data_IF_986624428251
#
_entry.id   IF_986624428251
#
_cell.length_a   1.000
_cell.length_b   1.000
_cell.length_c   1.000
_cell.angle_alpha   90.00
_cell.angle_beta   90.00
_cell.angle_gamma   90.00
#
_symmetry.space_group_name_H-M   'P 1'
#
loop_
_entity.id
_entity.type
_entity.pdbx_description
1 polymer ?
#
# COMPACT_ATOMS: atom_id res chain seq x y z
N UNK A 1 2.59 2.55 21.42
CA UNK A 1 2.35 2.15 19.22
C UNK A 1 0.69 1.83 18.56
N UNK A 2 0.84 2.85 17.90
CA UNK A 2 -0.70 3.00 17.84
C UNK A 2 -1.25 1.64 16.85
N UNK A 3 -2.52 0.84 17.17
CA UNK A 3 -2.95 -0.18 16.55
C UNK A 3 -3.72 0.01 15.17
N UNK A 4 -3.86 1.39 14.71
CA UNK A 4 -4.60 1.97 13.65
C UNK A 4 -5.89 1.09 13.26
N UNK A 5 -6.34 0.64 14.03
CA UNK A 5 -7.85 0.26 14.35
C UNK A 5 -9.05 1.24 13.86
N UNK A 6 -8.97 2.11 14.60
CA UNK A 6 -9.87 3.49 14.51
C UNK A 6 -9.75 4.28 12.99
N UNK A 7 -8.79 3.71 12.47
CA UNK A 7 -8.56 4.30 10.96
C UNK A 7 -8.41 3.43 9.78
N UNK A 8 -8.60 1.94 10.30
CA UNK A 8 -8.68 0.86 9.24
C UNK A 8 -10.09 0.87 8.55
N UNK A 9 -10.79 0.74 7.98
CA UNK A 9 -11.65 0.15 7.12
C UNK A 9 -12.11 -1.24 7.55
N UNK A 10 -13.00 -1.62 8.25
CA UNK A 10 -13.27 -2.91 8.74
C UNK A 10 -14.78 -3.77 8.19
N UNK A 11 -14.07 -4.99 8.25
CA UNK A 11 -15.31 -5.55 7.62
C UNK A 11 -16.55 -5.46 8.25
N UNK A 12 -17.94 -4.29 7.91
CA UNK A 12 -18.47 -5.00 8.40
C UNK A 12 -19.24 -3.21 8.64
N UNK A 13 -18.15 -2.80 8.89
CA UNK A 13 -18.56 -1.08 8.70
C UNK A 13 -19.38 -0.18 7.72
N UNK A 14 -19.73 0.65 8.20
CA UNK A 14 -20.84 0.90 7.57
C UNK A 14 -20.08 2.11 6.31
N UNK A 15 -19.92 1.74 5.45
CA UNK A 15 -18.97 2.64 3.84
C UNK A 15 -20.25 3.18 3.18
N UNK A 16 -19.59 4.01 2.47
CA UNK A 16 -20.47 4.68 1.37
C UNK A 16 -20.42 4.10 0.18
N UNK A 17 -21.38 3.90 -0.79
CA UNK A 17 -21.32 3.43 -2.17
C UNK A 17 -19.82 3.94 -3.00
N UNK A 18 -19.63 5.48 -3.01
CA UNK A 18 -18.47 5.81 -2.92
C UNK A 18 -16.71 5.72 -2.84
N UNK A 19 -16.87 4.99 -1.66
CA UNK A 19 -15.87 4.53 -0.79
C UNK A 19 -15.52 2.93 -1.13
N UNK A 20 -16.58 2.27 -1.48
CA UNK A 20 -16.17 0.93 -1.92
C UNK A 20 -16.14 1.26 -3.89
N UNK A 21 -16.08 1.88 -4.08
CA UNK A 21 -15.73 2.16 -5.40
C UNK A 21 -14.67 2.14 -6.07
N UNK A 22 -13.85 3.74 -4.97
CA UNK A 22 -12.67 4.45 -4.98
C UNK A 22 -11.88 3.05 -4.36
N UNK A 23 -12.09 2.07 -3.47
CA UNK A 23 -11.58 0.84 -2.88
C UNK A 23 -11.34 0.01 -4.33
N UNK A 24 -12.23 -0.34 -4.90
CA UNK A 24 -12.48 -1.07 -6.26
C UNK A 24 -11.75 -0.45 -7.60
N UNK A 25 -11.59 0.83 -7.66
CA UNK A 25 -10.87 1.34 -8.82
C UNK A 25 -9.71 1.00 -8.32
N UNK A 26 -8.82 1.17 -6.78
CA UNK A 26 -7.89 1.10 -6.51
C UNK A 26 -7.12 -0.11 -7.23
N UNK A 27 -7.48 -1.15 -6.88
CA UNK A 27 -7.43 -2.46 -6.89
C UNK A 27 -7.34 -3.25 -8.53
N UNK A 28 -8.10 -2.77 -9.17
CA UNK A 28 -8.59 -2.87 -10.80
C UNK A 28 -7.47 -2.10 -11.50
N UNK A 29 -7.58 -0.82 -11.07
CA UNK A 29 -5.93 -0.21 -11.87
C UNK A 29 -4.60 -1.42 -11.29
N UNK A 30 -4.21 -1.03 -10.17
CA UNK A 30 -3.09 -1.91 -9.33
C UNK A 30 -3.14 -3.55 -10.63
N UNK A 31 -4.44 -3.95 -10.48
CA UNK A 31 -4.06 -5.41 -11.08
C UNK A 31 -3.28 -5.42 -12.70
N UNK A 32 -3.80 -3.99 -13.68
CA UNK A 32 -3.20 -4.46 -14.90
C UNK A 32 -1.26 -4.31 -14.49
N UNK A 33 -0.97 -3.96 -13.64
CA UNK A 33 0.58 -3.83 -13.41
C UNK A 33 1.48 -5.13 -12.38
N UNK A 34 -0.02 -5.95 -11.95
CA UNK A 34 0.28 -6.95 -10.89
C UNK A 34 0.58 -8.11 -11.79
N UNK A 35 -0.04 -8.23 -13.19
CA UNK A 35 -0.63 -9.32 -13.93
C UNK A 35 0.91 -10.14 -13.99
N UNK A 36 1.02 -11.59 -13.67
CA UNK A 36 2.28 -12.31 -13.95
C UNK A 36 3.24 -12.11 -13.34
N UNK A 37 3.22 -10.99 -12.20
CA UNK A 37 4.46 -10.46 -11.25
C UNK A 37 4.60 -11.18 -9.67
N UNK A 38 5.52 -10.51 -9.50
CA UNK A 38 5.98 -11.25 -8.09
C UNK A 38 5.86 -9.73 -7.18
N UNK A 39 4.57 -9.57 -6.15
CA UNK A 39 3.62 -8.39 -5.74
C UNK A 39 3.85 -8.63 -4.34
N UNK A 40 4.29 -7.08 -3.60
CA UNK A 40 3.72 -7.13 -2.22
C UNK A 40 3.30 -6.21 -1.85
N UNK A 41 1.75 -6.06 -1.22
CA UNK A 41 0.80 -4.87 -0.68
C UNK A 41 1.94 -4.64 0.66
N UNK A 42 1.94 -3.54 1.10
CA UNK A 42 2.78 -3.27 2.18
C UNK A 42 1.72 -2.29 3.11
N UNK A 43 1.68 -2.30 4.64
CA UNK A 43 0.42 -1.62 5.22
C UNK A 43 -0.70 -2.12 4.14
N UNK A 44 -1.37 -3.31 4.51
CA UNK A 44 -2.68 -3.92 3.81
C UNK A 44 -4.17 -3.70 4.52
N UNK A 45 -3.55 -3.27 5.70
CA UNK A 45 -4.62 -3.48 6.50
C UNK A 45 -5.34 -4.44 6.43
N UNK A 46 -7.10 -4.81 6.24
CA UNK A 46 -7.83 -5.82 6.05
C UNK A 46 -7.73 -6.49 4.88
N UNK A 47 -6.77 -5.97 4.19
CA UNK A 47 -6.80 -6.28 2.91
C UNK A 47 -8.09 -6.57 2.05
N UNK A 48 -8.66 -5.58 1.62
CA UNK A 48 -9.81 -5.45 1.42
C UNK A 48 -10.19 -5.77 -0.91
N UNK A 49 -8.66 -6.10 -0.91
CA UNK A 49 -8.24 -6.16 -2.33
C UNK A 49 -7.71 -7.24 -2.81
N UNK A 50 -6.89 -7.60 -1.70
CA UNK A 50 -6.20 -8.80 -1.96
C UNK A 50 -6.41 -10.17 -2.71
N UNK A 51 -7.40 -10.26 -2.19
CA UNK A 51 -8.01 -11.60 -3.48
C UNK A 51 -8.44 -11.65 -4.62
N UNK A 52 -8.23 -10.04 -4.81
CA UNK A 52 -8.60 -9.73 -6.40
C UNK A 52 -6.41 -9.59 -7.31
N UNK A 53 -6.27 -9.40 -6.20
CA UNK A 53 -4.53 -9.44 -6.80
C UNK A 53 -3.98 -10.69 -6.83
N UNK A 54 -3.97 -11.41 -5.86
CA UNK A 54 -3.88 -12.77 -5.83
C UNK A 54 -4.37 -13.76 -6.92
N UNK A 55 -5.57 -13.32 -7.61
CA UNK A 55 -5.99 -13.89 -8.90
C UNK A 55 -5.25 -13.18 -10.55
N UNK A 56 -4.46 -12.03 -10.11
CA UNK A 56 -4.07 -11.34 -10.99
C UNK A 56 -1.85 -11.92 -11.35
N UNK A 57 -1.39 -11.89 -9.70
CA UNK A 57 -0.25 -11.82 -9.36
C UNK A 57 0.25 -13.41 -9.69
N UNK A 58 1.99 -13.50 -10.25
CA UNK A 58 2.17 -14.50 -10.59
C UNK A 58 2.28 -15.01 -8.55
N UNK A 59 2.93 -14.02 -8.14
CA UNK A 59 2.61 -14.67 -6.80
C UNK A 59 2.69 -13.21 -5.71
N UNK A 60 1.93 -13.27 -5.02
CA UNK A 60 1.36 -11.99 -3.95
C UNK A 60 1.83 -12.19 -2.24
N UNK A 61 2.68 -11.31 -1.67
CA UNK A 61 2.67 -11.43 -0.36
C UNK A 61 1.97 -10.17 0.42
N UNK A 62 1.29 -10.02 1.49
CA UNK A 62 1.09 -8.76 2.10
C UNK A 62 1.23 -8.59 3.34
N UNK A 63 1.27 -7.66 3.84
CA UNK A 63 1.65 -7.23 5.42
C UNK A 63 1.47 -5.95 6.05
N UNK A 64 1.01 -5.90 6.89
CA UNK A 64 1.22 -5.09 8.20
C UNK A 64 1.80 -4.59 8.97
N UNK A 65 2.02 -3.33 9.79
CA UNK A 65 2.68 -2.99 10.85
C UNK A 65 1.74 -3.51 12.12
N UNK A 66 0.54 -3.56 12.25
CA UNK A 66 -0.36 -3.93 13.16
C UNK A 66 -1.22 -5.28 13.16
N UNK A 67 -0.59 -5.74 13.91
CA UNK A 67 -1.06 -7.65 14.71
C UNK A 67 -2.28 -7.78 14.78
N UNK A 68 -2.93 -6.92 15.18
CA UNK A 68 -4.51 -6.44 15.39
C UNK A 68 -5.17 -6.73 14.05
N UNK A 69 -4.74 -5.98 12.97
CA UNK A 69 -5.40 -5.82 11.69
C UNK A 69 -5.35 -7.04 10.65
N UNK A 70 -4.18 -7.07 10.84
CA UNK A 70 -3.61 -8.39 10.40
C UNK A 70 -4.22 -9.99 10.65
N UNK A 71 -5.18 -9.97 11.93
CA UNK A 71 -5.57 -11.09 12.43
C UNK A 71 -7.08 -10.62 11.98
N UNK A 72 -7.11 -9.77 11.92
CA UNK A 72 -8.80 -9.91 10.76
C UNK A 72 -8.68 -10.39 9.33
N UNK A 73 -7.32 -9.63 8.85
CA UNK A 73 -7.17 -10.70 7.58
C UNK A 73 -6.92 -11.74 7.44
N UNK A 74 -6.06 -12.21 8.54
CA UNK A 74 -5.67 -14.02 8.35
C UNK A 74 -7.04 -14.62 8.70
N UNK A 75 -8.48 -13.96 9.23
CA UNK A 75 -9.70 -14.91 9.42
C UNK A 75 -10.15 -15.14 8.11
N UNK A 76 -10.10 -13.96 7.38
CA UNK A 76 -10.66 -14.20 6.40
C UNK A 76 -9.80 -14.65 4.72
N UNK A 77 -8.56 -14.30 5.21
CA UNK A 77 -7.61 -15.38 4.06
C UNK A 77 -6.86 -16.64 4.36
N UNK A 78 -7.16 -16.66 5.70
CA UNK A 78 -6.82 -18.35 6.25
C UNK A 78 -4.88 -18.82 5.56
N UNK A 79 -4.94 -19.65 4.93
CA UNK A 79 -3.85 -20.11 4.00
C UNK A 79 -3.13 -20.09 2.78
N UNK A 80 -4.44 -19.07 2.04
CA UNK A 80 -4.63 -18.75 1.03
C UNK A 80 -3.44 -17.54 0.71
N UNK A 81 -3.38 -16.82 1.50
CA UNK A 81 -2.31 -16.06 1.09
C UNK A 81 -1.32 -15.62 2.15
N UNK A 82 -0.32 -15.57 2.03
CA UNK A 82 1.00 -15.26 3.14
C UNK A 82 0.65 -13.93 3.71
N UNK A 83 0.08 -13.58 4.72
CA UNK A 83 0.45 -12.44 5.41
C UNK A 83 1.08 -12.28 6.69
N UNK A 84 2.23 -11.46 6.88
CA UNK A 84 3.19 -11.19 7.41
C UNK A 84 3.15 -9.44 8.21
N UNK A 85 3.56 -10.13 9.55
CA UNK A 85 4.15 -8.54 9.84
C UNK A 85 5.17 -7.61 9.98
N UNK A 86 5.05 -6.58 9.45
CA UNK A 86 6.26 -5.89 9.51
C UNK A 86 6.73 -4.53 9.29
N UNK A 87 7.29 -3.67 9.25
CA UNK A 87 7.67 -2.04 8.76
C UNK A 87 7.79 -2.05 7.01
N UNK A 88 6.96 -1.15 6.89
CA UNK A 88 7.17 -0.74 5.45
C UNK A 88 8.90 0.13 5.23
N UNK A 89 9.25 0.35 6.31
CA UNK A 89 10.72 0.89 6.18
C UNK A 89 11.37 0.11 6.75
N UNK A 90 11.35 -1.75 6.39
CA UNK A 90 12.09 -2.60 7.05
C UNK A 90 11.55 -3.90 6.58
N UNK A 91 11.29 -3.96 5.30
CA UNK A 91 10.55 -5.13 4.51
C UNK A 91 11.33 -6.15 4.93
N UNK A 92 10.75 -7.17 5.26
CA UNK A 92 11.71 -9.15 5.32
C UNK A 92 11.56 -9.67 3.86
N UNK A 93 11.83 -8.97 2.84
CA UNK A 93 12.11 -9.86 1.77
C UNK A 93 13.69 -9.22 1.19
N UNK A 94 14.21 -10.38 0.71
CA UNK A 94 15.29 -10.06 0.11
C UNK A 94 15.79 -9.12 -1.31
N UNK A 95 16.84 -8.65 -1.41
CA UNK A 95 16.72 -7.79 -2.45
C UNK A 95 16.35 -8.29 -3.64
N UNK A 96 16.19 -7.50 -4.69
CA UNK A 96 15.82 -7.95 -6.58
C UNK A 96 14.81 -9.13 -6.41
N UNK A 97 13.80 -9.37 -5.37
CA UNK A 97 12.62 -9.99 -5.22
C UNK A 97 11.48 -9.71 -5.99
N UNK A 98 11.06 -8.71 -6.30
CA UNK A 98 9.63 -8.46 -6.26
C UNK A 98 9.37 -7.41 -7.63
N UNK A 99 8.70 -7.10 -8.20
CA UNK A 99 8.28 -6.86 -9.48
C UNK A 99 7.30 -5.59 -9.24
N UNK A 100 6.50 -5.16 -8.23
CA UNK A 100 5.83 -4.41 -8.07
C UNK A 100 5.14 -4.40 -6.10
N UNK A 101 5.73 -3.36 -5.68
CA UNK A 101 4.96 -3.10 -4.31
C UNK A 101 3.80 -1.86 -4.31
N UNK A 102 2.81 -2.09 -3.57
CA UNK A 102 1.86 -1.19 -3.45
C UNK A 102 1.73 -0.94 -2.06
N UNK A 103 1.71 0.63 -1.98
CA UNK A 103 1.24 1.64 -0.60
C UNK A 103 -0.14 2.01 -1.13
N UNK A 104 -1.39 1.60 -0.74
CA UNK A 104 -2.47 1.92 -0.77
C UNK A 104 -3.03 3.06 0.70
N UNK A 105 -3.53 4.25 0.60
CA UNK A 105 -4.21 5.30 1.83
C UNK A 105 -3.24 4.75 3.20
N UNK A 106 -1.64 4.42 2.64
CA UNK A 106 -1.08 4.66 4.07
C UNK A 106 0.52 5.24 3.92
N UNK A 107 0.55 5.87 2.92
CA UNK A 107 2.17 6.51 2.84
C UNK A 107 1.99 7.99 4.00
N UNK A 108 1.15 8.13 4.27
CA UNK A 108 0.91 9.34 5.28
C UNK A 108 1.23 9.16 6.14
N UNK A 109 1.30 7.29 7.20
CA UNK A 109 1.36 7.03 7.99
C UNK A 109 3.21 6.77 8.70
N UNK A 110 3.99 6.55 7.48
CA UNK A 110 4.90 6.37 7.24
C UNK A 110 5.69 7.24 8.11
N UNK A 111 6.97 7.02 8.95
CA UNK A 111 7.35 7.95 10.03
C UNK A 111 8.38 8.72 8.97
N UNK A 112 8.77 7.64 8.01
CA UNK A 112 10.37 7.90 7.57
C UNK A 112 10.32 7.65 5.92
N UNK A 113 9.63 8.44 4.72
CA UNK A 113 9.70 8.41 3.63
C UNK A 113 10.94 8.08 2.64
N UNK A 114 11.62 8.55 3.20
CA UNK A 114 13.17 8.21 3.09
C UNK A 114 13.71 6.73 3.05
N UNK A 115 13.20 5.83 4.12
CA UNK A 115 13.84 4.98 4.33
C UNK A 115 12.59 3.86 3.24
N UNK A 116 11.59 4.18 3.39
CA UNK A 116 10.39 3.46 2.33
C UNK A 116 10.69 3.36 1.40
N UNK A 117 11.48 4.28 0.52
CA UNK A 117 11.85 4.55 -0.74
C UNK A 117 13.31 3.30 -0.88
N UNK A 118 14.14 3.39 0.02
CA UNK A 118 15.46 3.02 0.25
C UNK A 118 14.99 1.67 -0.05
N UNK A 119 14.47 1.04 1.26
CA UNK A 119 13.36 -0.38 1.30
C UNK A 119 12.91 -1.02 -0.41
N UNK A 120 12.06 0.00 -0.58
CA UNK A 120 11.44 -0.18 -2.38
C UNK A 120 12.26 -0.46 -3.45
N UNK A 121 13.70 0.44 -3.35
CA UNK A 121 14.90 0.15 -4.43
C UNK A 121 15.34 -1.32 -3.61
N UNK A 122 16.06 -1.54 -2.67
CA UNK A 122 16.24 -2.46 -2.34
C UNK A 122 15.30 -3.67 -2.98
N UNK A 123 14.30 -3.99 -2.16
CA UNK A 123 13.54 -5.17 -2.72
C UNK A 123 13.11 -5.47 -4.08
N UNK A 124 12.27 -4.19 -4.67
CA UNK A 124 12.53 -4.45 -6.24
C UNK A 124 13.90 -4.76 -7.19
N UNK A 125 13.46 -5.27 -7.94
CA UNK A 125 13.89 -6.01 -8.96
C UNK A 125 14.51 -4.52 -10.19
N UNK A 126 15.30 -4.35 -11.37
CA UNK A 126 15.24 -3.40 -11.78
C UNK A 126 14.09 -3.41 -12.94
N UNK A 127 13.90 -2.64 -13.44
CA UNK A 127 12.13 -2.17 -13.98
C UNK A 127 11.46 -2.22 -12.82
N UNK A 128 11.27 -2.74 -11.73
CA UNK A 128 10.40 -2.75 -10.69
C UNK A 128 9.61 -1.62 -10.67
N UNK A 129 8.17 -1.64 -10.35
CA UNK A 129 7.53 -0.76 -9.95
C UNK A 129 6.51 -0.21 -8.84
N UNK A 130 6.59 1.16 -8.13
CA UNK A 130 6.01 1.00 -6.84
C UNK A 130 4.51 1.93 -7.32
N UNK A 131 3.26 1.29 -6.68
CA UNK A 131 1.90 1.98 -6.67
C UNK A 131 1.49 2.35 -5.86
N UNK A 132 1.32 3.86 -5.55
CA UNK A 132 0.50 4.62 -4.56
C UNK A 132 -0.49 5.17 -4.78
N UNK A 133 -1.53 4.91 -3.92
CA UNK A 133 -2.63 5.58 -3.80
C UNK A 133 -3.00 5.94 -2.40
N UNK A 134 -3.30 7.09 -2.65
CA UNK A 134 -3.23 8.79 -1.65
C UNK A 134 -3.97 9.55 -1.42
N UNK A 135 -4.36 10.11 -0.64
CA UNK A 135 -5.00 11.33 -0.45
C UNK A 135 -4.15 12.38 -0.63
N UNK A 136 -4.82 13.37 -1.83
CA UNK A 136 -3.83 15.07 -2.12
C UNK A 136 -4.50 16.16 -1.04
N UNK A 137 -3.55 16.17 -0.54
CA UNK A 137 -3.30 17.45 1.09
C UNK A 137 -3.86 18.74 -0.06
N UNK A 138 -3.63 18.87 -1.10
CA UNK A 138 -3.72 20.20 -1.87
C UNK A 138 -4.95 20.70 -2.68
N UNK A 139 -5.99 19.49 -2.67
CA UNK A 139 -7.46 19.42 -2.76
C UNK A 139 -8.24 20.36 -1.56
N UNK A 140 -9.10 21.11 -1.78
CA UNK A 140 -10.39 22.19 -1.12
C UNK A 140 -10.71 21.45 0.20
N UNK A 141 -11.38 20.12 0.02
CA UNK A 141 -11.85 19.39 1.32
C UNK A 141 -10.95 18.36 1.71
N UNK A 142 -9.95 18.58 1.38
CA UNK A 142 -8.75 18.05 2.55
C UNK A 142 -8.94 17.72 3.97
N UNK A 143 -9.02 16.46 4.46
CA UNK A 143 -9.11 16.23 6.25
C UNK A 143 -7.86 15.18 6.55
N UNK A 144 -7.07 15.77 7.24
CA UNK A 144 -6.13 14.72 7.82
C UNK A 144 -6.72 13.40 8.80
N UNK A 145 -6.57 12.29 8.31
CA UNK A 145 -6.66 11.35 9.17
C UNK A 145 -5.91 10.89 10.55
N UNK A 146 -6.32 10.89 11.63
CA UNK A 146 -5.58 10.82 13.01
C UNK A 146 -4.32 9.94 13.15
N UNK A 147 -3.40 10.49 13.54
CA UNK A 147 -2.03 9.03 13.45
C UNK A 147 -1.14 9.41 12.49
N UNK A 148 -1.54 10.26 11.37
CA UNK A 148 -1.11 10.31 10.30
C UNK A 148 0.31 11.57 10.73
N UNK A 149 1.58 11.20 9.72
CA UNK A 149 2.81 12.02 10.00
C UNK A 149 3.12 12.70 9.08
N UNK A 150 3.04 12.66 7.46
CA UNK A 150 2.69 13.78 6.67
C UNK A 150 2.21 13.30 5.59
N UNK A 151 0.98 14.37 5.00
CA UNK A 151 0.83 14.51 3.58
C UNK A 151 1.44 15.14 2.48
N UNK A 152 1.28 14.40 1.58
CA UNK A 152 2.20 14.78 0.73
C UNK A 152 1.27 15.54 -0.60
N UNK A 153 1.54 16.78 -1.52
CA UNK A 153 1.01 17.07 -2.63
C UNK A 153 1.77 16.12 -3.82
N UNK A 154 1.35 16.60 -4.78
CA UNK A 154 1.46 15.65 -6.11
C UNK A 154 3.15 16.45 -6.26
N UNK A 155 3.39 17.63 -6.36
CA UNK A 155 4.25 18.00 -6.68
C UNK A 155 5.39 17.75 -5.43
N UNK A 156 5.36 17.52 -4.46
CA UNK A 156 6.35 17.17 -3.56
C UNK A 156 6.79 15.11 -3.73
N UNK A 157 5.90 14.18 -3.77
CA UNK A 157 5.85 13.29 -4.43
C UNK A 157 6.86 13.27 -5.94
N UNK A 158 6.53 13.96 -6.67
CA UNK A 158 6.55 13.97 -8.04
C UNK A 158 8.76 14.10 -7.53
N UNK A 159 8.80 15.16 -6.65
CA UNK A 159 10.12 15.55 -6.48
C UNK A 159 11.27 15.14 -5.17
N UNK A 160 10.44 14.32 -4.31
CA UNK A 160 11.04 13.30 -3.42
C UNK A 160 11.34 11.71 -4.10
N UNK A 161 10.19 11.08 -5.36
CA UNK A 161 10.60 10.08 -6.22
C UNK A 161 11.66 10.33 -7.09
N UNK A 162 11.89 11.64 -7.69
CA UNK A 162 12.65 11.63 -8.97
C UNK A 162 14.03 12.19 -8.45
N UNK A 163 14.05 12.53 -6.79
CA UNK A 163 15.68 12.37 -6.51
C UNK A 163 16.15 11.35 -6.01
N UNK A 164 15.37 10.31 -6.13
CA UNK A 164 15.80 9.06 -5.97
C UNK A 164 15.77 7.97 -7.93
N UNK A 165 15.90 9.02 -8.63
CA UNK A 165 16.11 8.00 -10.17
C UNK A 165 14.57 7.29 -10.22
N UNK A 166 13.67 7.62 -10.20
CA UNK A 166 12.10 6.98 -9.79
C UNK A 166 11.60 8.14 -11.07
N UNK A 167 11.10 7.46 -12.12
CA UNK A 167 9.80 7.69 -13.41
C UNK A 167 8.75 7.52 -12.59
N UNK A 168 8.18 8.67 -12.39
CA UNK A 168 6.68 9.31 -12.05
C UNK A 168 5.58 9.51 -12.83
N UNK A 169 4.33 8.76 -13.01
CA UNK A 169 3.38 8.79 -13.03
C UNK A 169 2.13 9.21 -12.26
N UNK A 170 1.19 10.41 -12.58
CA UNK A 170 0.11 10.36 -11.82
C UNK A 170 -1.29 10.67 -12.46
N UNK A 171 -2.44 9.77 -12.01
CA UNK A 171 -3.84 9.83 -11.84
C UNK A 171 -4.35 10.45 -11.06
N UNK A 172 -5.44 10.89 -11.38
CA UNK A 172 -6.36 11.63 -10.82
C UNK A 172 -7.97 11.32 -11.45
#
# INVERSE_FOLDING_TARGET
MNDYLDVTELSGDDVSSEQVLRCSHRYFWAGHYCKDKDVVEVACGTGPGLGFLLRQAKSLEAGDISEPILNIARKYYGNRLPLKKFDACKMPFTDNSKDVIIIFEAIYYLPDIDKFIDECTRVLRPDGEILIATANKDLPEFNPSPYSHNYYGIIELKEIFQSRNYDTQFYG
#
